data_IF_709594672578
#
_entry.id   IF_709594672578
#
_cell.length_a   1.000
_cell.length_b   1.000
_cell.length_c   1.000
_cell.angle_alpha   90.00
_cell.angle_beta   90.00
_cell.angle_gamma   90.00
#
_symmetry.space_group_name_H-M   'P 1'
#
loop_
_entity.id
_entity.type
_entity.pdbx_description
1 polymer ?
#
# COMPACT_ATOMS: atom_id res chain seq x y z
N UNK A 1 8.09 -3.47 8.93
CA UNK A 1 7.63 -2.79 7.86
C UNK A 1 6.58 -2.56 6.62
N UNK A 2 5.57 -1.38 6.82
CA UNK A 2 4.67 -1.74 5.60
C UNK A 2 4.93 -1.20 4.28
N UNK A 3 4.17 -1.76 3.41
CA UNK A 3 4.33 -1.94 1.72
C UNK A 3 4.75 -0.60 1.66
N UNK A 4 5.82 -0.88 0.73
CA UNK A 4 6.61 0.57 0.08
C UNK A 4 5.97 1.54 -0.76
N UNK A 5 4.94 0.64 -1.66
CA UNK A 5 4.42 1.16 -2.73
C UNK A 5 5.33 1.50 -4.28
N UNK A 6 6.29 0.54 -4.17
CA UNK A 6 7.35 0.44 -5.82
C UNK A 6 6.85 1.21 -6.65
N UNK A 7 7.44 1.88 -7.09
CA UNK A 7 7.49 2.07 -8.92
C UNK A 7 7.78 0.87 -9.64
N UNK A 8 8.51 0.03 -9.15
CA UNK A 8 8.97 -1.14 -10.01
C UNK A 8 9.14 -2.43 -9.09
N UNK A 9 7.18 -3.13 -8.88
CA UNK A 9 7.55 -3.86 -7.94
C UNK A 9 7.59 -5.43 -8.45
N UNK A 10 8.96 -5.72 -7.74
CA UNK A 10 9.01 -7.23 -8.08
C UNK A 10 7.96 -8.34 -8.07
N UNK A 11 6.68 -7.29 -6.59
CA UNK A 11 5.83 -8.70 -6.60
C UNK A 11 4.52 -8.46 -7.23
N UNK A 12 4.73 -7.85 -8.26
CA UNK A 12 4.19 -7.74 -9.24
C UNK A 12 4.44 -8.88 -10.82
N UNK A 13 5.80 -8.30 -11.34
CA UNK A 13 6.48 -9.46 -11.95
C UNK A 13 6.32 -10.73 -11.59
N UNK A 14 6.45 -11.01 -10.77
CA UNK A 14 6.59 -12.54 -10.49
C UNK A 14 5.07 -13.56 -10.05
N UNK A 15 4.33 -12.26 -10.32
CA UNK A 15 2.37 -13.00 -9.84
C UNK A 15 2.15 -14.05 -11.33
N UNK A 16 2.15 -15.10 -11.13
CA UNK A 16 2.12 -16.09 -12.37
C UNK A 16 0.26 -15.56 -13.40
N UNK A 17 -0.32 -15.46 -12.03
CA UNK A 17 -1.66 -15.55 -12.92
C UNK A 17 -2.00 -13.54 -12.91
N UNK A 18 -1.26 -12.86 -12.76
CA UNK A 18 -1.12 -10.97 -12.61
C UNK A 18 -2.53 -10.33 -11.70
N UNK A 19 -2.79 -11.69 -10.32
CA UNK A 19 -3.46 -10.93 -9.53
C UNK A 19 -3.30 -9.46 -9.00
N UNK A 20 -1.04 -9.52 -8.93
CA UNK A 20 -1.09 -8.68 -8.22
C UNK A 20 -0.70 -7.39 -9.19
N UNK A 21 -1.29 -6.01 -9.13
CA UNK A 21 -0.77 -5.85 -10.82
C UNK A 21 -0.49 -3.66 -9.66
N UNK A 22 0.19 -2.74 -10.91
CA UNK A 22 -0.05 -1.69 -10.15
C UNK A 22 -1.01 -0.59 -11.05
N UNK A 23 -2.03 -0.13 -10.30
CA UNK A 23 -3.20 0.88 -10.69
C UNK A 23 -2.33 2.64 -11.15
N UNK A 24 -2.79 3.01 -12.63
CA UNK A 24 -2.54 4.35 -12.82
C UNK A 24 -1.92 5.38 -11.70
N UNK A 25 -2.42 5.37 -10.61
CA UNK A 25 -2.07 6.19 -9.74
C UNK A 25 -0.90 5.88 -8.79
N UNK A 26 -0.15 4.50 -9.07
CA UNK A 26 0.77 4.09 -8.77
C UNK A 26 0.95 3.20 -7.68
N UNK A 27 -0.61 3.12 -6.99
CA UNK A 27 -0.85 1.87 -5.70
C UNK A 27 -0.31 0.67 -6.48
N UNK A 28 0.24 -0.23 -6.07
CA UNK A 28 0.17 -1.90 -6.12
C UNK A 28 -0.86 -2.22 -5.67
N UNK A 29 -1.83 -3.57 -6.27
CA UNK A 29 -3.09 -3.73 -5.37
C UNK A 29 -2.89 -5.70 -5.67
N UNK A 30 -3.65 -6.10 -4.83
CA UNK A 30 -4.16 -7.72 -5.33
C UNK A 30 -5.46 -7.67 -5.74
N UNK A 31 -5.59 -8.40 -6.85
CA UNK A 31 -6.80 -9.13 -6.79
C UNK A 31 -7.10 -10.25 -6.09
N UNK A 32 -8.40 -10.36 -5.64
CA UNK A 32 -8.81 -11.24 -4.67
C UNK A 32 -9.77 -12.30 -4.91
N UNK A 33 -9.86 -12.05 -6.26
CA UNK A 33 -10.83 -13.28 -7.00
C UNK A 33 -9.21 -13.85 -7.90
N UNK A 34 -8.47 -13.27 -8.35
CA UNK A 34 -7.27 -13.91 -9.26
C UNK A 34 -6.71 -14.29 -8.37
N UNK A 35 -5.97 -13.78 -7.03
CA UNK A 35 -4.94 -14.74 -6.87
C UNK A 35 -5.31 -16.10 -6.24
N UNK A 36 -4.69 -17.11 -6.63
CA UNK A 36 -4.25 -18.35 -6.60
C UNK A 36 -3.70 -18.94 -4.97
N UNK A 37 -3.10 -17.74 -4.39
CA UNK A 37 -2.21 -18.42 -3.10
C UNK A 37 -1.09 -18.92 -3.34
N UNK A 38 -0.45 -18.75 -4.12
CA UNK A 38 1.42 -19.26 -4.39
C UNK A 38 2.44 -18.33 -3.41
N UNK A 39 2.02 -17.58 -3.25
CA UNK A 39 3.07 -17.17 -2.39
C UNK A 39 4.12 -16.50 -2.91
N UNK A 40 4.55 -16.44 -4.24
CA UNK A 40 5.88 -15.66 -4.76
C UNK A 40 6.04 -14.64 -5.04
N UNK A 41 4.61 -13.22 -4.76
CA UNK A 41 4.88 -12.06 -4.47
C UNK A 41 5.45 -11.57 -2.80
N UNK A 42 5.39 -12.79 -2.04
CA UNK A 42 5.62 -12.83 -0.59
C UNK A 42 6.95 -12.77 -0.81
N UNK A 43 7.80 -13.67 -1.27
CA UNK A 43 9.43 -13.97 -1.46
C UNK A 43 10.30 -13.07 -2.46
N UNK A 44 9.24 -12.14 -2.95
CA UNK A 44 9.92 -11.30 -4.28
C UNK A 44 9.71 -10.41 -3.46
N UNK A 45 9.19 -9.66 -1.87
CA UNK A 45 9.07 -8.63 -1.69
C UNK A 45 10.23 -8.17 -1.02
N UNK A 46 11.20 -7.57 -1.26
CA UNK A 46 12.44 -7.01 -0.61
C UNK A 46 12.08 -6.70 0.97
N UNK A 47 10.70 -6.21 0.93
CA UNK A 47 10.32 -5.46 2.51
C UNK A 47 9.99 -6.59 3.25
N UNK A 48 9.32 -7.51 2.67
CA UNK A 48 8.29 -8.92 3.65
C UNK A 48 7.84 -7.86 3.71
N UNK A 49 6.61 -7.49 3.14
CA UNK A 49 5.31 -6.47 3.58
C UNK A 49 3.99 -6.89 2.86
N UNK A 50 3.97 -8.68 2.66
CA UNK A 50 3.24 -9.11 2.81
C UNK A 50 2.59 -9.95 3.87
N UNK A 51 1.07 -10.76 4.47
CA UNK A 51 1.55 -11.41 5.42
C UNK A 51 0.02 -11.94 4.45
N UNK A 52 -0.07 -13.43 5.15
CA UNK A 52 -0.68 -14.25 4.06
C UNK A 52 -1.31 -15.24 5.53
N UNK A 53 -3.02 -15.19 5.39
CA UNK A 53 -4.04 -15.34 6.22
C UNK A 53 -4.33 -16.54 5.41
N UNK A 54 -4.14 -18.22 6.54
CA UNK A 54 -4.66 -19.62 6.41
C UNK A 54 -5.58 -20.21 6.61
N UNK A 55 -6.47 -18.97 7.74
CA UNK A 55 -8.15 -19.28 8.02
C UNK A 55 -8.45 -18.34 7.67
N UNK A 56 -9.80 -18.27 8.10
CA UNK A 56 -10.91 -17.29 7.00
C UNK A 56 -11.06 -16.22 8.32
N UNK A 57 -10.62 -15.04 7.67
CA UNK A 57 -10.14 -13.81 8.78
C UNK A 57 -11.22 -13.41 9.02
N UNK A 58 -12.69 -14.06 8.96
CA UNK A 58 -14.05 -13.52 9.70
C UNK A 58 -14.51 -14.41 10.72
N UNK A 59 -13.52 -15.30 10.91
CA UNK A 59 -13.49 -16.21 12.34
C UNK A 59 -13.44 -15.44 13.39
N UNK A 60 -12.66 -14.27 13.09
CA UNK A 60 -11.81 -13.41 14.43
C UNK A 60 -12.80 -11.83 14.15
N UNK A 61 -13.31 -11.47 13.39
CA UNK A 61 -13.86 -10.42 13.13
C UNK A 61 -14.63 -9.72 14.23
N UNK A 62 -14.63 -9.09 15.49
CA UNK A 62 -15.96 -8.41 15.87
C UNK A 62 -16.77 -7.33 14.54
N UNK A 63 -16.18 -6.85 14.49
CA UNK A 63 -16.31 -5.45 12.97
C UNK A 63 -15.72 -5.49 11.79
N UNK A 64 -16.56 -5.74 11.01
CA UNK A 64 -16.41 -5.39 9.74
C UNK A 64 -16.82 -3.87 8.67
N UNK A 65 -15.98 -3.12 8.42
CA UNK A 65 -15.84 -2.32 7.62
C UNK A 65 -16.38 -2.60 6.21
N UNK A 66 -17.69 -2.27 5.65
CA UNK A 66 -18.03 -2.55 4.45
C UNK A 66 -17.80 -1.63 3.28
N UNK A 67 -16.92 -0.80 3.54
CA UNK A 67 -16.44 0.06 2.70
C UNK A 67 -14.96 -0.86 2.21
N UNK A 68 -14.67 -1.84 2.60
CA UNK A 68 -13.46 -2.63 2.32
C UNK A 68 -14.05 -4.30 1.75
N UNK A 69 -13.23 -4.48 0.74
CA UNK A 69 -13.08 -6.04 0.31
C UNK A 69 -12.94 -6.58 1.55
N UNK A 70 -13.91 -7.39 1.96
CA UNK A 70 -13.71 -9.02 2.87
C UNK A 70 -12.37 -9.78 2.17
N UNK A 71 -11.30 -9.78 2.89
CA UNK A 71 -9.80 -10.45 2.65
C UNK A 71 -10.45 -12.07 2.89
N UNK A 72 -9.91 -12.87 1.84
CA UNK A 72 -10.25 -14.23 1.78
C UNK A 72 -8.85 -14.94 2.49
N UNK A 73 -9.40 -16.37 2.90
CA UNK A 73 -7.87 -17.10 3.07
C UNK A 73 -7.80 -17.49 2.13
N UNK A 74 -6.03 -17.61 2.14
CA UNK A 74 -5.89 -18.44 0.79
C UNK A 74 -5.10 -17.27 0.07
N UNK A 75 -5.24 -15.83 0.09
CA UNK A 75 -5.22 -14.98 -0.44
C UNK A 75 -3.61 -13.70 0.48
N UNK A 76 -2.68 -13.69 -0.22
CA UNK A 76 -1.69 -12.64 0.61
C UNK A 76 -2.57 -11.54 0.67
N UNK A 77 -1.67 -10.57 1.70
CA UNK A 77 -2.53 -9.48 2.31
C UNK A 77 -1.35 -8.16 1.97
N UNK A 78 -1.72 -6.69 1.86
CA UNK A 78 -0.71 -5.54 2.00
C UNK A 78 -1.51 -4.71 2.61
N UNK A 79 -0.22 -3.84 2.74
CA UNK A 79 -1.04 -2.14 3.00
C UNK A 79 -1.71 -1.88 1.22
N UNK A 80 -2.37 -1.27 1.32
CA UNK A 80 -2.60 -0.97 -0.33
C UNK A 80 -3.06 0.87 -0.12
N UNK A 81 -2.38 1.85 0.67
CA UNK A 81 -2.52 3.21 1.01
C UNK A 81 -3.88 3.60 1.60
N UNK A 82 -4.97 2.47 2.15
CA UNK A 82 -6.41 2.43 2.35
C UNK A 82 -6.81 2.37 0.73
N UNK A 83 -6.86 2.88 -0.15
CA UNK A 83 -6.96 2.74 -1.77
C UNK A 83 -8.81 2.93 -1.84
N UNK A 84 -9.17 2.23 -0.95
CA UNK A 84 -10.97 2.47 -0.54
C UNK A 84 -10.84 4.17 -0.61
N UNK A 85 -10.54 4.94 0.42
CA UNK A 85 -10.69 6.09 1.08
C UNK A 85 -10.35 6.94 -0.31
N UNK A 86 -9.07 6.75 -1.37
CA UNK A 86 -8.49 7.49 -2.49
C UNK A 86 -9.78 7.05 -3.33
N UNK A 87 -10.72 6.06 -3.99
CA UNK A 87 -11.98 5.41 -4.05
C UNK A 87 -12.52 6.85 -4.45
N UNK A 88 -13.46 6.90 -2.83
CA UNK A 88 -14.39 7.74 -1.90
C UNK A 88 -14.14 9.00 -2.50
N UNK A 89 -13.02 10.13 -2.16
CA UNK A 89 -12.65 10.99 -2.60
C UNK A 89 -12.90 11.11 -4.18
N UNK A 90 -12.47 10.07 -4.99
CA UNK A 90 -12.96 10.55 -6.27
C UNK A 90 -14.39 10.08 -6.90
N UNK A 91 -15.16 8.91 -6.30
CA UNK A 91 -16.50 8.78 -6.82
C UNK A 91 -17.38 9.59 -5.78
N UNK A 92 -17.01 10.28 -4.65
CA UNK A 92 -18.10 10.84 -3.61
C UNK A 92 -17.64 12.05 -3.65
N UNK A 93 -16.46 12.92 -3.83
CA UNK A 93 -16.13 13.62 -3.54
C UNK A 93 -15.48 14.30 -2.41
N UNK A 94 -14.93 13.14 -1.58
CA UNK A 94 -14.80 13.23 0.05
C UNK A 94 -13.66 13.77 0.28
N UNK A 95 -13.73 15.46 0.89
CA UNK A 95 -12.54 15.75 0.58
C UNK A 95 -11.21 15.69 1.71
N UNK A 96 -10.10 15.35 1.05
CA UNK A 96 -8.62 15.27 2.08
C UNK A 96 -8.45 13.94 2.48
N UNK A 97 -8.79 12.77 1.80
CA UNK A 97 -9.10 11.18 2.45
C UNK A 97 -7.40 11.10 2.60
N UNK A 98 -7.18 10.81 4.13
CA UNK A 98 -5.78 10.44 4.56
C UNK A 98 -5.94 8.57 5.27
N UNK A 99 -4.93 8.11 4.56
CA UNK A 99 -5.38 6.66 4.89
C UNK A 99 -5.18 6.61 6.86
N UNK A 100 -6.15 5.23 7.44
CA UNK A 100 -6.39 5.72 8.56
C UNK A 100 -5.18 5.46 9.24
N UNK A 101 -4.17 4.92 9.17
CA UNK A 101 -2.90 5.38 9.97
C UNK A 101 -2.00 6.33 10.09
N UNK A 102 -2.13 7.36 9.26
CA UNK A 102 -2.42 9.15 9.20
C UNK A 102 -3.21 9.55 9.80
N UNK A 103 -4.10 9.30 9.93
CA UNK A 103 -5.22 9.93 10.77
C UNK A 103 -5.32 9.76 12.60
N UNK A 104 -4.91 8.47 12.60
CA UNK A 104 -4.75 8.08 13.82
C UNK A 104 -3.92 8.09 14.59
N UNK A 105 -2.33 8.22 13.82
CA UNK A 105 -1.22 8.98 14.65
C UNK A 105 -0.83 10.20 15.34
N UNK A 106 -1.11 10.40 16.65
CA UNK A 106 -0.86 11.48 17.61
C UNK A 106 0.39 12.24 17.30
N UNK A 107 1.45 11.85 17.10
CA UNK A 107 2.33 12.18 16.55
C UNK A 107 2.68 13.22 15.38
N UNK A 108 1.61 12.94 14.09
CA UNK A 108 1.97 13.38 13.03
C UNK A 108 3.18 12.48 12.16
N UNK A 109 3.16 11.68 12.79
CA UNK A 109 4.84 10.74 12.12
C UNK A 109 4.42 10.32 10.64
N UNK A 110 3.30 10.05 10.18
CA UNK A 110 3.00 9.96 8.69
C UNK A 110 2.49 11.06 8.41
N UNK A 111 2.89 11.14 6.86
CA UNK A 111 2.40 12.13 5.77
C UNK A 111 2.50 11.41 5.08
N UNK A 112 0.97 11.40 4.02
CA UNK A 112 0.65 11.19 2.82
C UNK A 112 -0.08 12.14 1.67
N UNK A 113 0.00 11.89 0.36
CA UNK A 113 -0.70 12.75 -0.62
C UNK A 113 0.06 12.50 -1.94
N UNK A 114 -0.36 13.44 -2.81
CA UNK A 114 0.18 12.95 -3.72
C UNK A 114 1.43 13.56 -4.22
N UNK A 115 2.67 12.84 -5.03
CA UNK A 115 3.85 12.97 -4.73
C UNK A 115 4.07 13.70 -6.61
N UNK A 116 3.05 13.46 -7.15
CA UNK A 116 2.84 14.61 -8.45
C UNK A 116 2.38 16.13 -8.50
N UNK A 117 1.84 15.72 -7.19
CA UNK A 117 1.13 17.54 -7.06
C UNK A 117 2.29 18.30 -6.07
N UNK A 118 3.24 19.15 -6.91
CA UNK A 118 4.06 20.45 -6.25
C UNK A 118 3.58 21.08 -4.67
N UNK A 119 2.24 20.77 -4.40
CA UNK A 119 1.41 22.00 -3.85
C UNK A 119 1.35 20.79 -2.46
N UNK A 120 1.42 19.60 -2.55
CA UNK A 120 0.89 18.68 -1.82
C UNK A 120 2.29 18.39 -0.99
N UNK A 121 1.77 18.34 0.63
CA UNK A 121 2.97 18.18 2.03
C UNK A 121 3.88 17.49 1.71
N UNK A 122 3.59 16.11 1.50
CA UNK A 122 4.60 15.29 0.94
C UNK A 122 5.69 15.31 0.01
N UNK A 123 5.31 15.95 -1.52
CA UNK A 123 5.95 16.57 -1.98
C UNK A 123 6.98 17.73 -1.71
N UNK A 124 6.37 19.05 -0.65
CA UNK A 124 7.55 19.65 -0.34
C UNK A 124 8.31 19.41 0.53
N UNK A 125 8.41 17.93 1.45
CA UNK A 125 8.78 17.46 2.49
C UNK A 125 9.96 16.70 1.87
N UNK A 126 9.54 15.87 0.58
CA UNK A 126 10.89 15.16 -0.64
C UNK A 126 11.76 16.31 -1.28
N UNK A 127 11.16 17.48 -1.38
CA UNK A 127 11.99 18.52 -1.61
C UNK A 127 12.69 19.30 -0.85
N UNK A 128 12.52 19.48 0.35
CA UNK A 128 12.96 20.32 1.07
C UNK A 128 14.33 19.60 2.52
N UNK A 129 13.39 18.32 2.69
CA UNK A 129 14.50 17.73 3.76
C UNK A 129 14.92 16.69 3.09
N UNK A 130 16.27 15.87 4.06
CA UNK A 130 16.95 14.65 3.80
C UNK A 130 15.96 13.25 4.03
N UNK A 131 15.48 13.12 2.79
CA UNK A 131 14.47 11.44 2.73
C UNK A 131 15.55 10.75 2.50
N UNK A 132 15.17 9.46 2.83
CA UNK A 132 15.56 8.33 2.08
C UNK A 132 14.79 7.18 1.85
N UNK A 133 14.94 6.37 1.08
CA UNK A 133 14.51 4.80 0.43
C UNK A 133 15.02 3.89 0.62
N UNK A 134 14.32 3.19 1.67
CA UNK A 134 15.19 1.73 2.25
C UNK A 134 14.85 1.44 0.88
N UNK A 135 16.10 0.44 0.95
CA UNK A 135 17.00 -0.37 0.19
C UNK A 135 17.07 0.16 -1.69
N UNK A 136 17.14 1.16 -1.29
CA UNK A 136 17.13 2.17 -2.72
C UNK A 136 18.30 1.54 -3.76
N UNK A 137 18.97 0.40 -3.45
CA UNK A 137 20.60 -0.46 -4.65
C UNK A 137 19.55 -1.54 -5.34
N UNK A 138 18.08 -1.40 -4.77
CA UNK A 138 17.47 -2.94 -5.46
C UNK A 138 16.58 -2.42 -6.68
N UNK A 139 16.77 -1.31 -7.08
CA UNK A 139 16.13 -0.68 -8.38
C UNK A 139 14.48 -0.98 -8.53
N UNK A 140 13.83 -0.79 -7.25
CA UNK A 140 12.38 -0.97 -6.90
C UNK A 140 11.84 0.64 -7.17
N UNK A 141 12.53 1.63 -6.82
CA UNK A 141 12.19 2.64 -6.42
C UNK A 141 11.23 2.96 -5.21
N UNK A 142 11.15 2.89 -4.02
CA UNK A 142 9.94 3.07 -2.99
C UNK A 142 9.56 4.35 -3.09
N UNK A 143 8.09 4.40 -3.09
CA UNK A 143 7.28 5.56 -2.64
C UNK A 143 7.22 6.04 -1.32
N UNK A 144 7.49 5.41 -0.15
CA UNK A 144 7.50 5.40 1.09
C UNK A 144 9.01 6.39 1.10
N UNK A 145 8.86 7.34 1.90
CA UNK A 145 10.57 8.27 2.20
C UNK A 145 10.38 8.11 3.74
N UNK A 146 11.73 8.12 4.21
CA UNK A 146 11.86 8.37 5.69
C UNK A 146 12.79 9.74 5.63
N UNK A 147 12.09 10.20 6.71
CA UNK A 147 13.28 11.48 7.01
C UNK A 147 14.12 11.51 8.35
N UNK A 148 14.82 11.85 8.49
CA UNK A 148 15.55 11.90 10.10
C UNK A 148 16.20 10.56 10.57
N UNK A 149 16.53 9.67 9.12
CA UNK A 149 16.99 8.26 9.97
C UNK A 149 18.40 8.84 10.04
#
# INVERSE_FOLDING_TARGET
>A
LMCQECEHPACVEVCPTKASYKRPDGIVVIDLHRCIGCRYCMVACPFNARTFTFKDPLEHLEKINPEVPIRKDGVPMKCEFCRWLIDMERCEGVKNPKPVCVQVCPYNALVFGNLKDPNSEVSKIVKTSKVVRLRAGLGTEPKVFYHDL
#
